data_IF_820640008079
#
_entry.id   IF_820640008079
#
_cell.length_a   1.000
_cell.length_b   1.000
_cell.length_c   1.000
_cell.angle_alpha   90.00
_cell.angle_beta   90.00
_cell.angle_gamma   90.00
#
_symmetry.space_group_name_H-M   'P 1'
#
loop_
_entity.id
_entity.type
_entity.pdbx_description
1 polymer ?
#
# COMPACT_ATOMS: atom_id res chain seq x y z
N UNK A 1 -26.78 -30.35 10.46
CA UNK A 1 -28.29 -30.20 9.12
C UNK A 1 -28.03 -28.72 9.02
N UNK A 2 -27.04 -28.15 8.75
CA UNK A 2 -27.26 -26.73 7.81
C UNK A 2 -27.02 -26.32 6.34
N UNK A 3 -26.24 -27.36 6.09
CA UNK A 3 -26.25 -27.68 4.21
C UNK A 3 -27.35 -27.67 3.72
N UNK A 4 -28.63 -27.78 3.54
CA UNK A 4 -29.68 -28.65 2.66
C UNK A 4 -30.89 -27.47 2.86
N UNK A 5 -31.13 -26.59 3.68
CA UNK A 5 -31.99 -25.17 4.03
C UNK A 5 -31.26 -24.17 2.88
N UNK A 6 -29.96 -24.11 2.96
CA UNK A 6 -28.79 -22.92 1.97
C UNK A 6 -29.27 -23.51 0.37
N UNK A 7 -29.37 -24.48 0.08
CA UNK A 7 -29.62 -25.12 -1.37
C UNK A 7 -30.75 -24.72 -1.74
N UNK A 8 -32.10 -24.92 -0.50
CA UNK A 8 -33.50 -24.12 -0.75
C UNK A 8 -33.88 -23.50 -1.55
N UNK A 9 -33.27 -22.46 -0.87
CA UNK A 9 -33.49 -20.42 -0.80
C UNK A 9 -32.67 -19.77 -1.67
N UNK A 10 -31.29 -20.04 -2.32
CA UNK A 10 -30.13 -20.15 -2.91
C UNK A 10 -30.88 -18.79 -4.11
N UNK A 11 -31.96 -18.61 -4.80
CA UNK A 11 -32.49 -17.59 -5.46
C UNK A 11 -32.75 -16.10 -4.97
N UNK A 12 -33.26 -16.69 -3.63
CA UNK A 12 -33.32 -15.31 -2.59
C UNK A 12 -32.49 -14.76 -2.28
N UNK A 13 -31.18 -15.48 -1.59
CA UNK A 13 -30.35 -14.73 -1.11
C UNK A 13 -29.42 -14.16 -2.18
N UNK A 14 -28.89 -15.30 -3.52
CA UNK A 14 -28.80 -14.68 -4.52
C UNK A 14 -29.24 -13.31 -5.40
N UNK A 15 -30.45 -12.80 -5.30
CA UNK A 15 -30.92 -11.82 -5.72
C UNK A 15 -30.73 -10.45 -4.69
N UNK A 16 -30.53 -10.88 -3.19
CA UNK A 16 -30.63 -9.82 -1.92
C UNK A 16 -28.74 -9.46 -2.04
N UNK A 17 -27.72 -10.41 -2.74
CA UNK A 17 -26.09 -10.01 -3.17
C UNK A 17 -26.50 -9.19 -4.30
N UNK A 18 -26.99 -9.74 -5.75
CA UNK A 18 -27.11 -8.87 -6.65
C UNK A 18 -27.76 -7.78 -6.30
N UNK A 19 -28.64 -7.69 -6.10
CA UNK A 19 -29.44 -6.30 -5.09
C UNK A 19 -28.28 -5.31 -4.20
N UNK A 20 -27.42 -5.72 -3.64
CA UNK A 20 -26.98 -5.41 -2.57
C UNK A 20 -25.20 -4.92 -3.59
N UNK A 21 -25.20 -5.56 -4.44
CA UNK A 21 -24.22 -5.04 -5.13
C UNK A 21 -24.47 -4.26 -6.40
N UNK A 22 -25.53 -4.49 -6.99
CA UNK A 22 -26.30 -3.40 -8.11
C UNK A 22 -26.38 -2.04 -6.90
N UNK A 23 -26.79 -1.71 -5.99
CA UNK A 23 -27.26 -0.79 -5.20
C UNK A 23 -25.72 0.17 -4.90
N UNK A 24 -24.68 -0.54 -4.74
CA UNK A 24 -23.54 -0.35 -4.62
C UNK A 24 -22.62 0.31 -5.50
N UNK A 25 -22.78 -0.14 -6.93
CA UNK A 25 -22.52 -0.16 -7.94
C UNK A 25 -22.79 1.04 -8.43
N UNK A 26 -24.43 1.39 -8.22
CA UNK A 26 -25.15 3.16 -8.57
C UNK A 26 -24.68 4.02 -8.14
N UNK A 27 -24.15 3.98 -6.60
CA UNK A 27 -23.66 4.64 -6.08
C UNK A 27 -22.72 4.99 -6.07
N UNK A 28 -21.59 4.20 -6.29
CA UNK A 28 -20.04 4.56 -6.77
C UNK A 28 -20.09 5.43 -7.98
N UNK A 29 -20.55 4.64 -9.09
CA UNK A 29 -20.50 5.19 -10.07
C UNK A 29 -21.01 6.11 -10.90
N UNK A 30 -22.65 6.46 -10.03
CA UNK A 30 -23.51 7.31 -9.81
C UNK A 30 -22.49 8.70 -9.29
N UNK A 31 -21.93 8.21 -7.64
CA UNK A 31 -21.25 9.52 -7.41
C UNK A 31 -20.27 10.07 -7.90
N UNK A 32 -19.22 8.56 -8.71
CA UNK A 32 -17.96 9.11 -9.85
C UNK A 32 -18.58 10.04 -11.26
N UNK A 33 -19.69 9.40 -11.57
CA UNK A 33 -20.39 10.61 -12.45
C UNK A 33 -20.73 11.96 -12.24
N UNK A 34 -21.39 11.80 -11.12
CA UNK A 34 -21.81 13.22 -10.89
C UNK A 34 -20.29 14.04 -10.31
N UNK A 35 -19.76 13.53 -9.62
CA UNK A 35 -17.78 14.01 -9.13
C UNK A 35 -17.32 14.77 -10.80
N UNK A 36 -17.62 14.18 -11.38
CA UNK A 36 -17.05 14.48 -12.99
C UNK A 36 -17.50 15.33 -13.41
N UNK A 37 -18.54 15.80 -13.37
CA UNK A 37 -19.57 16.94 -13.72
C UNK A 37 -19.33 18.19 -12.76
N UNK A 38 -18.21 18.31 -12.10
CA UNK A 38 -18.34 19.15 -11.16
C UNK A 38 -17.41 19.45 -10.91
N UNK A 39 -15.96 18.22 -11.15
CA UNK A 39 -14.79 18.61 -11.12
C UNK A 39 -13.76 17.84 -12.58
N UNK A 40 -13.08 18.98 -12.61
CA UNK A 40 -11.72 18.57 -14.11
C UNK A 40 -10.96 17.33 -14.03
N UNK A 41 -11.12 16.52 -12.99
CA UNK A 41 -10.49 15.49 -12.77
C UNK A 41 -10.78 14.14 -12.59
N UNK A 42 -12.00 13.38 -13.62
CA UNK A 42 -12.39 12.04 -13.60
C UNK A 42 -11.81 11.22 -12.65
N UNK A 43 -12.25 10.61 -11.90
CA UNK A 43 -11.51 9.50 -10.87
C UNK A 43 -11.95 7.83 -11.99
N UNK A 44 -10.87 7.55 -12.49
CA UNK A 44 -10.31 6.63 -13.64
C UNK A 44 -11.35 5.28 -13.22
N UNK A 45 -11.50 4.97 -14.25
CA UNK A 45 -13.16 3.74 -14.28
C UNK A 45 -12.23 2.12 -13.36
N UNK A 46 -10.66 2.39 -13.79
CA UNK A 46 -10.33 1.21 -12.39
C UNK A 46 -10.34 1.28 -11.33
N UNK A 47 -9.95 2.84 -10.62
CA UNK A 47 -10.19 3.14 -9.44
C UNK A 47 -11.38 3.14 -8.68
N UNK A 48 -12.72 3.32 -9.65
CA UNK A 48 -14.10 3.04 -9.05
C UNK A 48 -14.70 1.59 -8.80
N UNK A 49 -13.74 1.09 -9.88
CA UNK A 49 -13.84 -0.67 -9.98
C UNK A 49 -13.61 -1.29 -8.68
N UNK A 50 -11.98 -0.94 -8.40
CA UNK A 50 -11.45 -1.35 -7.30
C UNK A 50 -12.33 -0.61 -5.52
N UNK A 51 -12.60 0.39 -6.02
CA UNK A 51 -13.69 1.27 -5.12
C UNK A 51 -14.38 0.36 -4.83
N UNK A 52 -15.33 -0.20 -5.38
CA UNK A 52 -16.78 -1.03 -5.11
C UNK A 52 -16.27 -2.75 -4.86
N UNK A 53 -14.86 -2.69 -5.41
CA UNK A 53 -14.34 -4.18 -4.99
C UNK A 53 -14.03 -4.28 -3.13
N UNK A 54 -13.46 -3.07 -2.60
CA UNK A 54 -12.78 -3.27 -1.38
C UNK A 54 -13.55 -3.02 -0.31
N UNK A 55 -14.89 -2.61 -0.58
CA UNK A 55 -15.96 -2.71 0.38
C UNK A 55 -16.39 -3.64 1.26
N UNK A 56 -15.42 -4.03 2.45
CA UNK A 56 -15.59 -4.75 2.93
C UNK A 56 -16.36 -4.36 4.11
N UNK A 57 -17.22 -4.87 4.56
CA UNK A 57 -18.50 -4.33 5.99
C UNK A 57 -19.22 -5.80 6.21
N UNK A 58 -17.95 -7.11 6.46
CA UNK A 58 -18.94 -8.01 7.05
C UNK A 58 -19.09 -7.72 8.32
N UNK A 59 -19.04 -6.49 8.86
CA UNK A 59 -18.29 -6.33 10.85
C UNK A 59 -20.35 -6.05 11.04
N UNK A 60 -20.85 -5.04 10.40
CA UNK A 60 -21.65 -4.27 10.65
C UNK A 60 -22.97 -5.26 10.53
N UNK A 61 -23.10 -6.33 9.27
CA UNK A 61 -23.50 -7.15 9.29
C UNK A 61 -24.03 -8.07 10.36
N UNK A 62 -23.17 -8.93 10.95
CA UNK A 62 -22.18 -9.90 11.88
C UNK A 62 -23.15 -9.16 12.70
N UNK A 63 -22.43 -7.90 13.23
CA UNK A 63 -23.66 -7.42 14.26
C UNK A 63 -25.12 -7.26 14.43
N UNK A 64 -25.24 -7.00 13.57
CA UNK A 64 -26.95 -7.36 13.26
C UNK A 64 -27.66 -8.97 13.41
N UNK A 65 -26.46 -9.44 12.71
CA UNK A 65 -27.32 -11.05 12.61
C UNK A 65 -27.17 -11.43 14.53
N UNK A 66 -26.05 -11.02 14.84
CA UNK A 66 -26.12 -11.30 16.75
C UNK A 66 -26.91 -10.25 17.56
N UNK A 67 -27.49 -9.46 17.24
CA UNK A 67 -28.26 -8.37 17.29
C UNK A 67 -29.99 -8.85 17.20
N UNK A 68 -30.18 -9.84 16.81
CA UNK A 68 -31.36 -10.60 16.52
C UNK A 68 -31.82 -11.16 17.47
N UNK A 69 -33.45 -10.96 18.56
CA UNK A 69 -34.15 -11.94 18.82
C UNK A 69 -34.46 -12.88 19.28
N UNK A 70 -33.95 -13.50 20.36
CA UNK A 70 -34.55 -15.32 20.20
C UNK A 70 -35.69 -15.59 19.97
N UNK A 71 -36.98 -14.45 20.11
CA UNK A 71 -38.27 -14.63 19.72
C UNK A 71 -38.44 -15.01 17.85
N UNK A 72 -37.40 -15.22 17.46
CA UNK A 72 -37.38 -15.21 15.88
C UNK A 72 -37.26 -16.83 15.82
N UNK A 73 -38.04 -17.68 15.42
CA UNK A 73 -37.79 -19.08 14.60
C UNK A 73 -36.48 -19.10 13.43
N UNK A 74 -35.34 -19.77 13.59
CA UNK A 74 -34.47 -20.21 12.98
C UNK A 74 -33.38 -19.11 13.41
N UNK A 75 -33.09 -17.72 14.46
CA UNK A 75 -32.30 -17.63 14.59
C UNK A 75 -30.61 -17.81 14.35
N UNK A 76 -30.91 -19.33 14.84
CA UNK A 76 -29.40 -20.16 14.92
C UNK A 76 -28.81 -19.71 13.28
N UNK A 77 -29.87 -20.32 12.40
CA UNK A 77 -29.37 -20.51 11.09
C UNK A 77 -29.19 -19.31 10.05
N UNK A 78 -30.02 -18.63 10.54
CA UNK A 78 -29.72 -16.96 10.13
C UNK A 78 -28.22 -16.42 10.52
N UNK A 79 -27.70 -16.73 11.62
CA UNK A 79 -26.89 -16.60 12.57
C UNK A 79 -25.26 -17.24 11.66
N UNK A 80 -25.57 -18.77 11.61
CA UNK A 80 -24.07 -19.27 11.16
C UNK A 80 -24.00 -19.02 9.01
N UNK A 81 -25.49 -18.52 8.57
CA UNK A 81 -25.35 -18.21 7.58
C UNK A 81 -24.82 -17.19 7.05
N UNK A 82 -25.33 -16.19 8.03
CA UNK A 82 -24.58 -15.03 7.94
C UNK A 82 -22.67 -15.06 8.30
N UNK A 83 -22.34 -15.54 9.01
CA UNK A 83 -21.36 -15.60 9.64
C UNK A 83 -20.49 -16.53 8.14
N UNK A 84 -21.29 -17.60 7.78
CA UNK A 84 -20.20 -18.05 6.70
C UNK A 84 -20.10 -17.21 5.01
N UNK A 85 -21.18 -16.61 5.03
CA UNK A 85 -21.17 -15.74 4.05
C UNK A 85 -20.19 -14.47 4.30
N UNK A 86 -20.24 -13.48 5.19
CA UNK A 86 -19.37 -12.98 5.54
C UNK A 86 -17.95 -13.49 5.92
N UNK A 87 -17.84 -14.70 6.31
CA UNK A 87 -16.74 -15.20 6.22
C UNK A 87 -16.14 -15.53 4.68
N UNK A 88 -16.66 -15.82 4.06
CA UNK A 88 -16.17 -16.09 2.68
C UNK A 88 -15.78 -14.55 2.04
N UNK A 89 -16.84 -14.03 2.25
CA UNK A 89 -16.38 -12.30 1.29
C UNK A 89 -15.13 -12.11 1.97
N UNK A 90 -14.66 -12.38 3.15
CA UNK A 90 -13.84 -11.43 3.27
C UNK A 90 -12.30 -12.37 3.04
N UNK A 91 -12.24 -13.53 2.73
CA UNK A 91 -11.16 -14.23 2.43
C UNK A 91 -11.38 -13.92 0.71
N UNK A 92 -12.37 -14.06 0.29
CA UNK A 92 -12.33 -13.78 -1.23
C UNK A 92 -11.67 -12.69 -1.72
N UNK A 93 -12.64 -11.93 -0.72
CA UNK A 93 -12.69 -10.53 -1.73
C UNK A 93 -11.13 -10.03 -1.04
N UNK A 94 -10.69 -10.43 0.36
CA UNK A 94 -9.88 -9.86 0.92
C UNK A 94 -8.15 -10.06 -0.12
N UNK A 95 -8.30 -11.67 -0.41
CA UNK A 95 -7.53 -12.58 -1.25
C UNK A 95 -7.29 -11.64 -2.62
N UNK A 96 -8.85 -11.58 -3.04
CA UNK A 96 -8.83 -11.43 -4.56
C UNK A 96 -8.55 -9.74 -4.79
N UNK A 97 -8.32 -9.22 -4.20
CA UNK A 97 -8.33 -7.53 -4.02
C UNK A 97 -6.74 -7.33 -4.71
N UNK A 98 -5.69 -7.95 -3.69
CA UNK A 98 -4.36 -7.56 -4.78
C UNK A 98 -4.38 -8.49 -6.33
N UNK A 99 -4.92 -9.23 -6.40
CA UNK A 99 -4.88 -9.63 -7.90
C UNK A 99 -6.15 -9.12 -8.71
N UNK A 100 -6.99 -8.31 -7.91
CA UNK A 100 -8.21 -7.50 -9.38
C UNK A 100 -6.96 -5.91 -9.12
N UNK A 101 -6.33 -5.53 -8.13
CA UNK A 101 -5.31 -4.04 -8.61
C UNK A 101 -4.80 -4.49 -9.51
N UNK A 102 -3.88 -5.37 -9.32
CA UNK A 102 -2.47 -5.76 -10.49
C UNK A 102 -3.59 -6.18 -12.10
N UNK A 103 -4.54 -6.89 -12.31
CA UNK A 103 -5.17 -6.55 -13.22
C UNK A 103 -5.46 -5.51 -13.74
N UNK A 104 -6.04 -4.28 -13.12
CA UNK A 104 -6.11 -3.27 -13.35
C UNK A 104 -5.09 -2.03 -13.49
N UNK A 105 -4.23 -2.30 -13.46
CA UNK A 105 -2.97 -1.94 -13.73
C UNK A 105 -2.71 -0.98 -12.40
N UNK A 106 -3.66 -0.73 -11.76
CA UNK A 106 -3.00 0.42 -10.82
C UNK A 106 -2.22 -0.04 -9.88
N UNK A 107 -1.24 -1.09 -10.00
CA UNK A 107 0.41 -1.02 -9.22
C UNK A 107 1.15 -0.98 -10.60
N UNK A 108 1.18 -0.77 -11.42
CA UNK A 108 1.87 -0.72 -12.71
C UNK A 108 2.91 0.31 -12.03
N UNK A 109 3.99 -0.27 -11.74
CA UNK A 109 5.27 1.01 -11.50
C UNK A 109 5.61 1.52 -12.42
N UNK A 110 5.70 3.19 -12.70
CA UNK A 110 6.33 3.57 -13.82
C UNK A 110 7.64 3.05 -14.19
N UNK A 111 7.63 3.01 -15.51
CA UNK A 111 8.89 2.58 -15.91
C UNK A 111 10.08 2.98 -15.64
N UNK A 112 10.20 4.15 -15.46
CA UNK A 112 10.85 5.35 -14.73
C UNK A 112 11.48 5.01 -13.25
N UNK A 113 10.42 4.85 -11.97
CA UNK A 113 10.76 4.81 -11.32
C UNK A 113 11.10 2.96 -11.42
N UNK A 114 10.60 1.98 -11.65
CA UNK A 114 11.55 0.53 -11.56
C UNK A 114 13.48 0.87 -11.70
N UNK A 115 13.29 1.61 -13.35
CA UNK A 115 14.65 1.99 -13.43
C UNK A 115 15.19 2.44 -12.37
N UNK A 116 14.92 3.70 -11.54
CA UNK A 116 15.59 4.40 -10.61
C UNK A 116 15.92 3.16 -9.35
N UNK A 117 15.07 2.77 -9.01
CA UNK A 117 15.06 1.11 -8.20
C UNK A 117 16.11 0.44 -8.65
N UNK A 118 16.26 0.13 -9.53
CA UNK A 118 17.12 -0.51 -10.14
C UNK A 118 18.45 -0.21 -9.76
N UNK A 119 18.76 0.65 -10.45
CA UNK A 119 19.89 1.71 -10.09
C UNK A 119 20.56 1.67 -8.62
N UNK A 120 19.17 2.11 -7.61
CA UNK A 120 19.24 2.57 -6.17
C UNK A 120 20.18 0.96 -5.63
N UNK A 121 19.37 0.11 -5.76
CA UNK A 121 19.74 -1.15 -5.44
C UNK A 121 21.26 -1.63 -6.27
N UNK A 122 21.49 -1.38 -7.47
CA UNK A 122 23.19 -1.58 -7.25
C UNK A 122 24.03 -0.86 -6.84
N UNK A 123 23.89 0.36 -6.59
CA UNK A 123 24.37 1.42 -5.70
C UNK A 123 24.95 1.16 -4.08
N UNK A 124 23.46 0.42 -3.81
CA UNK A 124 23.72 -0.34 -2.67
C UNK A 124 24.41 -1.25 -2.25
N UNK A 125 24.70 -2.14 -3.66
CA UNK A 125 25.18 -3.26 -3.40
C UNK A 125 26.54 -3.09 -3.63
N UNK A 126 26.88 -2.21 -4.65
CA UNK A 126 28.47 -1.66 -4.61
C UNK A 126 29.20 -1.48 -3.53
N UNK A 127 28.50 -0.04 -3.15
CA UNK A 127 28.67 0.29 -1.32
C UNK A 127 28.92 -0.25 -0.34
N UNK A 128 28.30 -1.36 -0.25
CA UNK A 128 28.45 -2.69 0.71
C UNK A 128 29.29 -3.50 0.55
N UNK A 129 29.82 -3.87 -0.93
CA UNK A 129 30.80 -4.30 -1.20
C UNK A 129 32.29 -3.71 -0.87
N UNK A 130 32.29 -2.61 -1.41
CA UNK A 130 33.37 -1.31 -1.04
C UNK A 130 33.32 -1.18 0.69
N UNK A 131 32.20 -1.49 1.44
CA UNK A 131 32.37 -1.31 2.73
C UNK A 131 32.88 -2.62 3.22
N UNK A 132 32.15 -3.72 2.82
CA UNK A 132 32.83 -4.69 3.03
C UNK A 132 34.97 -4.99 2.87
N UNK A 133 35.21 -4.56 1.96
CA UNK A 133 36.42 -4.82 1.44
C UNK A 133 37.26 -3.67 2.02
N UNK A 134 37.20 -2.82 2.67
CA UNK A 134 37.37 -1.61 3.49
C UNK A 134 37.56 -2.32 4.92
N UNK A 135 36.74 -2.81 5.71
CA UNK A 135 36.21 -4.03 6.96
C UNK A 135 37.41 -5.10 6.87
N UNK A 136 37.23 -5.60 6.12
CA UNK A 136 38.39 -7.42 6.06
C UNK A 136 39.74 -6.72 5.77
N UNK A 137 40.06 -7.78 6.57
CA UNK A 137 42.39 -7.92 6.59
C UNK A 137 42.72 -7.30 5.31
N UNK A 138 43.66 -6.05 5.30
CA UNK A 138 43.81 -5.98 4.18
C UNK A 138 44.73 -6.62 2.93
N UNK A 139 44.13 -7.30 2.09
CA UNK A 139 44.85 -7.82 0.86
C UNK A 139 46.07 -7.24 0.83
N UNK A 140 46.89 -8.20 0.91
CA UNK A 140 48.78 -8.24 0.91
C UNK A 140 48.57 -6.99 -0.08
N UNK A 141 49.73 -5.71 0.26
CA UNK A 141 49.86 -4.51 -0.52
C UNK A 141 49.86 -4.95 -1.99
N UNK A 142 49.47 -4.45 -2.48
CA UNK A 142 49.18 -4.79 -4.75
C UNK A 142 48.12 -5.31 -4.61
N UNK A 143 47.59 -6.79 -4.32
CA UNK A 143 46.39 -7.25 -4.73
C UNK A 143 44.97 -7.17 -4.84
N UNK A 144 43.88 -6.27 -3.89
CA UNK A 144 43.02 -5.53 -3.73
C UNK A 144 42.97 -4.59 -4.37
N UNK A 145 43.93 -3.54 -4.90
CA UNK A 145 43.61 -2.12 -5.37
C UNK A 145 42.92 -2.56 -6.91
N UNK A 146 43.59 -3.25 -7.74
CA UNK A 146 42.68 -3.39 -9.31
C UNK A 146 40.87 -3.57 -8.97
N UNK A 147 40.92 -4.40 -8.30
CA UNK A 147 39.60 -4.77 -7.75
C UNK A 147 38.51 -3.93 -7.13
N UNK A 148 39.11 -3.24 -6.18
CA UNK A 148 38.52 -1.71 -5.91
C UNK A 148 38.10 -0.66 -7.06
N UNK A 149 39.25 -0.57 -7.45
CA UNK A 149 38.97 0.62 -8.62
C UNK A 149 38.05 0.34 -9.31
N UNK A 150 38.05 -1.16 -9.82
CA UNK A 150 36.99 -1.40 -10.49
C UNK A 150 35.41 -1.38 -10.11
N UNK A 151 35.70 -1.36 -8.74
CA UNK A 151 34.19 -1.74 -7.92
C UNK A 151 33.81 -0.02 -8.15
N UNK A 152 34.67 0.58 -7.60
CA UNK A 152 34.55 2.48 -7.52
C UNK A 152 34.26 2.95 -8.81
N UNK A 153 34.80 2.23 -9.67
CA UNK A 153 34.23 3.20 -11.06
C UNK A 153 33.33 3.12 -11.68
N UNK A 154 32.57 1.03 -11.04
CA UNK A 154 31.35 0.94 -11.75
C UNK A 154 30.07 1.89 -10.95
N UNK A 155 30.67 2.10 -9.43
CA UNK A 155 29.67 3.33 -8.71
C UNK A 155 29.73 4.30 -9.25
N UNK A 156 31.00 5.10 -9.63
CA UNK A 156 30.40 6.11 -9.98
C UNK A 156 29.91 6.45 -11.07
N UNK A 157 29.89 5.33 -12.07
CA UNK A 157 29.05 5.12 -13.50
C UNK A 157 27.53 4.89 -12.86
N UNK A 158 27.01 4.18 -11.77
CA UNK A 158 25.65 4.02 -11.73
C UNK A 158 24.94 5.81 -11.06
N UNK A 159 26.15 6.33 -10.15
CA UNK A 159 25.72 7.28 -9.68
C UNK A 159 25.44 8.38 -11.11
N UNK A 160 26.33 8.31 -11.80
CA UNK A 160 26.43 9.00 -13.04
C UNK A 160 24.63 9.26 -13.68
N UNK A 161 23.98 7.60 -13.78
CA UNK A 161 23.08 7.39 -14.38
C UNK A 161 21.98 7.74 -13.58
N UNK A 162 21.76 7.49 -12.54
CA UNK A 162 21.30 8.45 -10.88
C UNK A 162 20.99 9.65 -11.42
N UNK A 163 21.84 10.05 -11.45
CA UNK A 163 22.05 11.65 -11.72
C UNK A 163 21.12 12.46 -13.18
N UNK A 164 21.55 11.28 -14.16
CA UNK A 164 20.88 12.09 -15.53
C UNK A 164 19.40 11.66 -15.39
N UNK A 165 18.76 10.42 -14.76
CA UNK A 165 17.51 10.04 -14.76
C UNK A 165 17.02 11.28 -13.77
N UNK A 166 17.39 11.87 -12.54
CA UNK A 166 16.75 12.47 -11.69
C UNK A 166 16.67 13.57 -12.54
N UNK A 167 17.47 14.24 -13.75
CA UNK A 167 17.78 15.47 -14.23
C UNK A 167 16.50 15.37 -15.21
N UNK A 168 16.20 13.88 -15.75
CA UNK A 168 14.94 13.81 -17.20
C UNK A 168 13.97 13.96 -16.44
N UNK A 169 13.75 13.49 -15.22
CA UNK A 169 12.78 13.12 -14.71
C UNK A 169 12.13 13.91 -13.25
N UNK A 170 11.62 15.34 -13.24
CA UNK A 170 11.49 15.68 -11.99
C UNK A 170 10.25 15.20 -11.21
N UNK A 171 9.77 14.33 -11.44
CA UNK A 171 8.93 13.79 -10.82
C UNK A 171 8.88 12.73 -9.45
N UNK A 172 10.71 12.22 -10.02
CA UNK A 172 11.43 11.16 -9.09
C UNK A 172 11.85 12.44 -8.23
N UNK A 173 11.98 13.30 -7.66
CA UNK A 173 12.48 14.21 -6.95
C UNK A 173 11.62 14.30 -5.79
N UNK A 174 10.07 14.12 -6.24
CA UNK A 174 8.82 13.86 -4.66
C UNK A 174 9.24 12.72 -4.42
N UNK A 175 9.56 11.51 -5.14
CA UNK A 175 10.00 10.27 -4.65
C UNK A 175 10.38 10.02 -3.92
N UNK A 176 11.99 10.78 -4.25
CA UNK A 176 13.09 10.67 -3.41
C UNK A 176 12.86 11.61 -1.67
N UNK A 177 12.42 12.30 -1.81
CA UNK A 177 11.74 13.42 -0.96
C UNK A 177 11.02 12.54 0.18
N UNK A 178 9.65 12.02 -0.47
CA UNK A 178 9.09 10.94 0.00
C UNK A 178 9.56 9.86 0.76
N UNK A 179 10.71 8.96 -0.08
CA UNK A 179 11.57 7.62 0.96
C UNK A 179 12.19 8.45 1.23
N UNK A 180 13.22 9.39 1.62
CA UNK A 180 13.74 9.80 2.56
C UNK A 180 12.60 10.11 3.91
N UNK A 181 12.32 10.71 3.85
CA UNK A 181 11.18 10.83 5.05
C UNK A 181 10.35 9.71 5.33
N UNK A 182 10.28 8.38 4.83
CA UNK A 182 9.76 7.41 5.09
C UNK A 182 11.01 6.43 6.34
N UNK A 183 12.12 6.93 5.70
CA UNK A 183 13.48 6.42 5.63
C UNK A 183 13.71 6.88 7.62
N UNK A 184 13.80 8.23 7.64
CA UNK A 184 14.37 8.80 8.31
C UNK A 184 12.62 8.52 9.92
N UNK A 185 11.68 8.11 9.74
CA UNK A 185 10.87 8.15 10.11
C UNK A 185 10.80 6.54 10.86
N UNK A 186 11.34 6.04 9.97
CA UNK A 186 11.94 3.99 10.27
C UNK A 186 12.66 4.13 10.93
N UNK A 187 14.03 4.98 11.46
CA UNK A 187 14.97 4.70 11.86
C UNK A 187 14.14 5.16 13.15
N UNK A 188 13.49 6.08 13.53
CA UNK A 188 12.79 6.90 14.61
C UNK A 188 12.06 5.78 15.45
N UNK A 189 11.46 5.48 14.63
CA UNK A 189 10.45 3.74 15.13
C UNK A 189 11.56 2.60 15.44
N UNK A 190 12.59 2.41 14.54
CA UNK A 190 13.46 1.38 14.92
C UNK A 190 14.34 1.91 16.74
N UNK A 191 14.93 2.83 16.20
CA UNK A 191 15.28 3.23 17.57
C UNK A 191 14.52 3.20 19.23
N UNK A 192 12.89 3.74 18.82
CA UNK A 192 12.28 3.44 20.32
C UNK A 192 11.83 2.22 20.32
N UNK A 193 11.69 1.07 19.47
CA UNK A 193 11.29 -0.10 19.55
C UNK A 193 12.51 -0.89 20.46
N UNK A 194 13.77 -0.49 20.18
CA UNK A 194 14.99 -0.83 20.82
C UNK A 194 14.34 -0.46 22.70
N UNK A 195 13.89 0.58 23.00
CA UNK A 195 13.83 1.10 24.21
C UNK A 195 12.56 0.51 24.90
N UNK A 196 11.54 0.29 24.42
CA UNK A 196 9.85 -0.34 24.14
C UNK A 196 10.28 -2.13 24.68
N UNK A 197 11.35 -2.86 23.76
CA UNK A 197 12.07 -3.87 24.43
C UNK A 197 12.79 -4.14 25.79
N UNK A 198 13.05 -3.51 26.11
CA UNK A 198 14.43 -2.85 27.23
C UNK A 198 13.40 -2.93 28.52
N UNK A 199 12.70 -2.57 27.93
CA UNK A 199 11.60 -2.40 29.52
C UNK A 199 11.23 -0.78 29.51
N UNK A 200 11.76 -0.32 28.97
CA UNK A 200 12.38 1.17 29.77
C UNK A 200 10.72 2.58 29.28
N UNK A 201 10.44 2.16 28.26
CA UNK A 201 9.28 2.79 27.87
C UNK A 201 8.25 1.65 27.52
N UNK A 202 6.89 2.29 28.04
CA UNK A 202 5.66 1.29 27.79
C UNK A 202 5.06 1.78 26.75
N UNK A 203 4.71 2.77 26.15
CA UNK A 203 4.90 3.33 24.91
C UNK A 203 5.22 4.47 24.09
N UNK A 204 5.09 4.35 22.94
CA UNK A 204 6.09 4.75 21.96
C UNK A 204 5.88 6.42 22.00
N UNK A 205 6.76 7.22 22.06
CA UNK A 205 6.55 8.63 21.96
C UNK A 205 6.03 9.65 21.16
N UNK A 206 5.62 10.36 21.27
CA UNK A 206 5.02 11.16 19.80
C UNK A 206 6.32 11.45 18.88
N UNK A 207 6.30 11.21 17.67
CA UNK A 207 7.23 11.65 17.11
C UNK A 207 7.57 13.00 16.90
N UNK A 208 9.30 12.72 17.16
CA UNK A 208 9.96 14.06 16.68
C UNK A 208 10.19 14.79 15.65
N UNK A 209 10.58 13.36 14.88
CA UNK A 209 10.89 13.71 13.38
C UNK A 209 9.84 14.17 12.05
N UNK A 210 8.53 13.49 12.56
CA UNK A 210 7.27 14.08 11.91
C UNK A 210 7.15 15.49 11.38
N UNK A 211 7.05 16.48 13.21
CA UNK A 211 6.82 18.13 12.98
C UNK A 211 8.38 18.62 12.36
N UNK A 212 9.45 18.11 12.36
CA UNK A 212 10.55 18.82 11.85
C UNK A 212 10.84 18.78 10.58
N UNK A 213 10.23 17.57 9.83
CA UNK A 213 10.12 17.13 8.22
C UNK A 213 8.78 18.29 7.75
N UNK A 214 7.92 18.20 8.56
CA UNK A 214 6.23 19.36 7.88
C UNK A 214 7.01 20.94 8.23
N UNK A 215 7.71 21.43 9.19
CA UNK A 215 8.34 22.79 8.97
C UNK A 215 9.44 22.95 7.57
N UNK A 216 9.65 21.72 7.42
CA UNK A 216 10.52 21.59 6.14
C UNK A 216 10.16 22.09 4.90
N UNK A 217 9.22 21.62 4.69
CA UNK A 217 8.19 21.75 3.45
C UNK A 217 8.06 22.42 2.44
N UNK A 218 7.96 23.03 1.56
CA UNK A 218 7.21 24.26 1.30
C UNK A 218 5.74 23.86 1.38
N UNK A 219 4.86 25.20 1.58
CA UNK A 219 3.69 25.02 1.78
C UNK A 219 3.46 24.70 0.46
N UNK A 220 2.02 23.83 0.32
CA UNK A 220 1.35 23.11 -0.97
C UNK A 220 1.39 24.80 -1.62
N UNK A 221 1.71 24.24 -2.92
CA UNK A 221 1.11 24.91 -4.42
C UNK A 221 0.31 24.88 -4.42
N UNK A 222 -0.72 25.90 -3.98
CA UNK A 222 -2.07 25.83 -4.03
C UNK A 222 -2.42 25.26 -5.83
N UNK A 223 -3.58 25.07 -5.83
CA UNK A 223 -3.90 24.07 -7.38
C UNK A 223 -4.22 25.40 -7.66
N UNK A 224 -3.28 26.13 -8.98
CA UNK A 224 -3.21 27.03 -9.84
C UNK A 224 -5.56 26.93 -10.41
N UNK A 225 -5.48 28.79 -9.48
CA UNK A 225 -7.06 28.66 -10.11
C UNK A 225 -6.79 28.89 -11.49
N UNK A 226 -7.78 28.61 -12.25
CA UNK A 226 -7.65 28.91 -13.87
C UNK A 226 -8.04 30.14 -13.86
N UNK A 227 -7.88 31.23 -14.83
CA UNK A 227 -8.49 32.67 -15.16
C UNK A 227 -9.94 32.45 -15.62
#
# INVERSE_FOLDING_TARGET
>A
MLFPYFIEHIDTSLVAIAAVLASRAVAIFGFSALSGLLTRNPIPWAAQTVLWWVGLRGSVAIALALSLPDAIGDRQQIISNSFGVVLFTLLVQGLTTKPLLDALHLLETDPTQTQYRELLAQRSALTQVLTHLAAGELPAPGEGQPEQAAIKAQLEAVDAALRLLQQSHPQIADLIRQQHREDLVAIETTAYTRFLQDGWLKTPPASVVTPALDALSPPPTSPQQPP
#
